data_IF_244013961747
#
_entry.id   IF_244013961747
#
_cell.length_a   1.000
_cell.length_b   1.000
_cell.length_c   1.000
_cell.angle_alpha   90.00
_cell.angle_beta   90.00
_cell.angle_gamma   90.00
#
_symmetry.space_group_name_H-M   'P 1'
#
loop_
_entity.id
_entity.type
_entity.pdbx_description
1 polymer ?
#
# COMPACT_ATOMS: atom_id res chain seq x y z
N UNK A 1 -47.87 -4.54 64.89
CA UNK A 1 -48.69 -3.71 63.82
C UNK A 1 -47.07 -3.37 62.68
N UNK A 2 -47.12 -4.39 61.68
CA UNK A 2 -46.10 -4.05 60.84
C UNK A 2 -46.43 -3.76 59.43
N UNK A 3 -45.57 -2.78 58.64
CA UNK A 3 -46.02 -2.37 57.36
C UNK A 3 -44.76 -1.16 56.95
N UNK A 4 -44.13 -1.04 56.94
CA UNK A 4 -43.13 0.24 56.07
C UNK A 4 -41.47 -0.43 55.93
N UNK A 5 -41.72 -1.64 54.88
CA UNK A 5 -40.29 -1.73 53.84
C UNK A 5 -40.76 -2.54 52.87
N UNK A 6 -41.51 -1.86 51.94
CA UNK A 6 -40.72 -2.46 50.35
C UNK A 6 -41.13 -1.58 49.18
N UNK A 7 -40.39 0.01 49.38
CA UNK A 7 -41.25 1.08 48.18
C UNK A 7 -39.60 1.84 47.65
N UNK A 8 -38.43 1.21 48.04
CA UNK A 8 -37.32 1.82 47.94
C UNK A 8 -35.67 1.01 47.43
N UNK A 9 -36.51 0.05 46.65
CA UNK A 9 -35.77 -0.90 46.25
C UNK A 9 -35.38 -1.14 44.62
N UNK A 10 -36.26 -0.48 43.69
CA UNK A 10 -37.22 -0.58 42.36
C UNK A 10 -36.29 0.54 41.04
N UNK A 11 -35.61 1.94 42.25
CA UNK A 11 -35.30 2.90 41.43
C UNK A 11 -33.38 2.49 40.76
N UNK A 12 -32.67 2.37 41.82
CA UNK A 12 -31.40 2.02 41.52
C UNK A 12 -30.60 1.07 40.29
N UNK A 13 -31.92 -0.43 40.33
CA UNK A 13 -31.31 -1.27 39.79
C UNK A 13 -31.41 -1.16 38.43
N UNK A 14 -32.65 -0.15 37.75
CA UNK A 14 -33.01 0.25 36.38
C UNK A 14 -31.72 1.67 36.41
N UNK A 15 -31.41 2.53 36.42
CA UNK A 15 -30.51 3.27 36.55
C UNK A 15 -29.24 2.46 36.27
N UNK A 16 -28.72 1.64 36.97
CA UNK A 16 -27.11 0.67 37.04
C UNK A 16 -27.28 -0.19 35.61
N UNK A 17 -28.29 -0.61 35.25
CA UNK A 17 -28.71 -1.15 34.28
C UNK A 17 -28.54 -0.67 33.14
N UNK A 18 -29.13 0.65 32.78
CA UNK A 18 -28.88 1.51 31.94
C UNK A 18 -27.71 2.15 31.87
N UNK A 19 -26.61 2.43 32.39
CA UNK A 19 -25.66 3.12 32.47
C UNK A 19 -24.52 1.89 31.98
N UNK A 20 -24.86 0.56 32.54
CA UNK A 20 -24.03 -0.99 32.01
C UNK A 20 -24.47 -1.04 30.78
N UNK A 21 -25.13 -1.21 30.47
CA UNK A 21 -25.65 -0.97 28.35
C UNK A 21 -24.93 0.07 27.90
N UNK A 22 -24.96 1.21 28.12
CA UNK A 22 -24.53 2.12 27.49
C UNK A 22 -22.93 2.22 27.27
N UNK A 23 -22.53 1.71 28.38
CA UNK A 23 -20.95 1.32 28.72
C UNK A 23 -20.21 0.43 28.05
N UNK A 24 -21.45 -0.79 27.81
CA UNK A 24 -20.77 -1.88 27.17
C UNK A 24 -20.94 -1.48 25.56
N UNK A 25 -21.95 -0.74 24.94
CA UNK A 25 -21.88 -0.45 23.64
C UNK A 25 -20.64 0.71 23.50
N UNK A 26 -20.41 1.49 24.12
CA UNK A 26 -18.98 2.23 23.76
C UNK A 26 -18.05 1.42 23.54
N UNK A 27 -17.75 0.61 24.52
CA UNK A 27 -16.52 0.01 24.27
C UNK A 27 -16.72 -1.54 23.23
N UNK A 28 -17.61 -1.60 22.60
CA UNK A 28 -17.95 -2.75 21.22
C UNK A 28 -17.59 -1.76 19.99
N UNK A 29 -17.37 -0.58 20.18
CA UNK A 29 -17.35 1.11 19.06
C UNK A 29 -15.81 0.58 19.16
N UNK A 30 -14.82 0.46 19.97
CA UNK A 30 -13.44 0.93 20.24
C UNK A 30 -12.98 -0.29 19.57
N UNK A 31 -13.42 -1.55 20.05
CA UNK A 31 -12.95 -2.81 19.89
C UNK A 31 -13.29 -3.02 17.93
N UNK A 32 -13.89 -1.82 16.83
CA UNK A 32 -13.27 -1.88 15.77
C UNK A 32 -12.14 -1.61 15.33
N UNK A 33 -11.42 -2.48 15.38
CA UNK A 33 -9.82 -2.65 14.80
C UNK A 33 -10.33 -2.14 13.04
N UNK A 34 -10.50 -0.57 13.05
CA UNK A 34 -10.40 0.01 11.15
C UNK A 34 -8.71 -0.27 11.45
N UNK A 35 -8.14 -1.47 10.82
CA UNK A 35 -6.52 -1.48 10.51
C UNK A 35 -6.66 -0.53 9.12
N UNK A 36 -5.85 1.02 10.16
CA UNK A 36 -5.92 1.72 8.92
C UNK A 36 -4.61 1.30 7.97
N UNK A 37 -5.39 1.52 6.12
CA UNK A 37 -4.98 1.42 5.07
C UNK A 37 -3.07 1.76 4.73
N UNK A 38 -2.22 1.11 4.51
CA UNK A 38 -0.79 1.40 4.69
C UNK A 38 -0.41 1.96 3.25
N UNK A 39 -0.13 3.51 3.04
CA UNK A 39 0.63 4.27 2.75
C UNK A 39 2.28 4.02 2.59
N UNK A 40 3.01 3.59 1.94
CA UNK A 40 4.29 3.80 2.04
C UNK A 40 4.75 5.40 2.40
N UNK A 41 5.59 4.81 3.48
CA UNK A 41 6.55 5.99 4.01
C UNK A 41 7.77 6.62 2.88
N UNK A 42 7.85 7.85 2.63
CA UNK A 42 8.78 8.52 1.64
C UNK A 42 9.91 7.92 1.96
N UNK A 43 10.45 8.17 3.67
CA UNK A 43 12.15 7.44 3.78
C UNK A 43 12.10 6.18 2.71
N UNK A 44 10.92 4.99 2.65
CA UNK A 44 11.34 3.54 2.27
C UNK A 44 11.54 3.73 0.63
N UNK A 45 10.32 4.66 0.05
CA UNK A 45 10.76 5.11 -1.57
C UNK A 45 12.13 5.34 -1.79
N UNK A 46 12.53 6.16 -1.05
CA UNK A 46 13.68 6.69 -1.23
C UNK A 46 14.75 5.74 -1.26
N UNK A 47 14.61 5.42 -0.05
CA UNK A 47 15.70 4.17 -0.14
C UNK A 47 15.75 2.86 -0.96
N UNK A 48 14.48 3.06 -1.51
CA UNK A 48 13.85 1.60 -2.72
C UNK A 48 14.70 2.60 -4.22
N UNK A 49 14.31 3.60 -4.17
CA UNK A 49 15.32 4.28 -5.52
C UNK A 49 16.48 4.00 -5.63
N UNK A 50 17.52 4.35 -4.27
CA UNK A 50 18.64 3.94 -4.26
C UNK A 50 18.95 2.81 -4.44
N UNK A 51 18.45 1.68 -4.08
CA UNK A 51 18.32 0.27 -4.16
C UNK A 51 18.75 -0.21 -5.81
N UNK A 52 17.27 0.46 -6.77
CA UNK A 52 17.47 1.05 -7.86
C UNK A 52 18.51 0.58 -8.61
N UNK A 53 18.92 2.22 -8.38
CA UNK A 53 20.04 2.86 -8.67
C UNK A 53 21.31 2.10 -8.49
N UNK A 54 21.43 1.35 -7.90
CA UNK A 54 22.67 0.75 -7.88
C UNK A 54 22.43 -0.76 -8.30
N UNK A 55 21.55 -1.44 -8.83
CA UNK A 55 21.16 -2.58 -8.71
C UNK A 55 20.63 -3.60 -8.41
N UNK A 56 20.54 -3.05 -7.18
CA UNK A 56 20.04 -4.00 -6.11
C UNK A 56 19.01 -4.66 -6.02
N UNK A 57 18.05 -4.66 -7.06
CA UNK A 57 16.34 -4.92 -6.84
C UNK A 57 16.79 -6.43 -6.97
N UNK A 58 17.20 -7.52 -7.27
CA UNK A 58 17.48 -8.77 -7.95
C UNK A 58 18.63 -9.38 -6.56
N UNK A 59 19.02 -8.65 -5.64
CA UNK A 59 19.17 -9.06 -4.27
C UNK A 59 18.53 -9.38 -3.14
N UNK A 60 17.40 -8.49 -2.96
CA UNK A 60 15.88 -8.55 -2.57
C UNK A 60 15.06 -9.72 -2.59
N UNK A 61 14.92 -11.00 -2.04
CA UNK A 61 14.10 -12.03 -2.55
C UNK A 61 13.06 -11.40 -2.28
N UNK A 62 11.69 -11.54 -3.12
CA UNK A 62 10.77 -11.70 -3.27
C UNK A 62 9.95 -9.62 -3.13
N UNK A 63 11.31 -8.76 -3.21
CA UNK A 63 10.65 -7.65 -3.47
C UNK A 63 10.19 -7.02 -5.28
N UNK A 64 10.46 -7.60 -6.19
CA UNK A 64 10.15 -7.63 -7.43
C UNK A 64 9.47 -9.14 -7.60
N UNK A 65 8.28 -9.14 -7.89
CA UNK A 65 7.41 -10.75 -8.16
C UNK A 65 6.60 -10.63 -9.35
N UNK A 66 6.69 -11.67 -10.51
CA UNK A 66 5.60 -12.08 -10.85
C UNK A 66 4.15 -12.09 -10.54
N UNK A 67 2.92 -11.81 -11.26
CA UNK A 67 2.93 -10.95 -12.41
C UNK A 67 3.79 -8.97 -11.87
N UNK A 68 3.99 -8.74 -13.38
CA UNK A 68 4.74 -7.62 -12.53
C UNK A 68 4.77 -6.57 -13.79
N UNK A 69 3.88 -4.98 -14.11
CA UNK A 69 4.15 -4.77 -14.50
C UNK A 69 5.29 -3.67 -15.02
N UNK A 70 5.20 -3.67 -16.24
CA UNK A 70 6.34 -2.74 -16.83
C UNK A 70 6.15 -1.98 -18.19
N UNK A 71 5.92 -0.54 -18.05
CA UNK A 71 5.23 0.49 -19.32
C UNK A 71 3.90 -0.26 -20.18
N UNK A 72 3.22 -0.95 -19.28
CA UNK A 72 1.75 -1.11 -19.81
C UNK A 72 2.12 -2.87 -20.49
N UNK A 73 2.71 -3.39 -19.82
CA UNK A 73 3.65 -5.37 -20.20
C UNK A 73 3.29 -5.60 -18.99
N UNK A 74 2.97 -6.88 -18.97
CA UNK A 74 2.89 -7.86 -17.78
C UNK A 74 3.62 -8.76 -17.84
N UNK A 75 4.86 -8.66 -17.07
CA UNK A 75 5.51 -9.48 -17.09
C UNK A 75 5.38 -11.13 -16.10
N UNK A 76 5.33 -12.31 -16.60
CA UNK A 76 4.70 -13.34 -15.84
C UNK A 76 6.31 -14.15 -15.83
N UNK A 77 7.06 -14.47 -16.06
CA UNK A 77 8.19 -15.14 -16.20
C UNK A 77 9.21 -14.47 -14.95
N UNK A 78 9.29 -15.17 -13.69
CA UNK A 78 10.56 -14.45 -13.16
C UNK A 78 11.58 -14.37 -13.43
N UNK A 79 12.21 -15.21 -14.70
CA UNK A 79 13.22 -14.86 -15.41
C UNK A 79 13.88 -13.65 -16.11
N UNK A 80 12.74 -13.43 -16.87
CA UNK A 80 12.39 -11.95 -17.65
C UNK A 80 12.60 -11.06 -16.69
N UNK A 81 12.02 -10.95 -15.41
CA UNK A 81 11.59 -9.69 -14.89
C UNK A 81 13.37 -10.01 -13.83
N UNK A 82 13.89 -10.76 -13.48
CA UNK A 82 15.05 -10.63 -13.10
C UNK A 82 16.07 -10.36 -14.51
N UNK A 83 15.94 -10.94 -15.47
CA UNK A 83 17.17 -10.12 -16.76
C UNK A 83 16.47 -8.83 -16.80
N UNK A 84 15.48 -8.25 -17.07
CA UNK A 84 15.39 -6.84 -16.85
C UNK A 84 15.77 -6.05 -16.17
N UNK A 85 15.86 -6.05 -14.86
CA UNK A 85 16.71 -5.51 -13.71
C UNK A 85 18.34 -5.32 -13.77
N UNK A 86 18.67 -6.44 -14.35
CA UNK A 86 20.25 -7.22 -14.62
C UNK A 86 20.75 -6.15 -15.50
N UNK A 87 19.78 -5.85 -16.92
CA UNK A 87 20.23 -5.85 -18.30
C UNK A 87 19.68 -3.66 -18.07
N UNK A 88 18.68 -3.03 -17.30
CA UNK A 88 18.70 -1.71 -16.87
C UNK A 88 20.01 -1.37 -16.24
N UNK A 89 20.24 -1.81 -15.27
CA UNK A 89 21.62 -1.61 -14.19
C UNK A 89 23.10 -1.40 -15.09
N UNK A 90 22.86 -2.93 -16.25
CA UNK A 90 23.80 -2.73 -17.14
C UNK A 90 24.27 -1.66 -17.85
N UNK A 91 22.93 -1.02 -18.59
CA UNK A 91 22.79 0.02 -19.38
C UNK A 91 22.96 1.70 -18.63
N UNK A 92 23.44 1.28 -17.34
CA UNK A 92 23.94 2.29 -16.86
C UNK A 92 22.71 3.60 -15.97
N UNK A 93 21.38 2.63 -16.10
CA UNK A 93 20.34 3.24 -15.65
C UNK A 93 20.21 3.56 -14.35
N UNK A 94 19.61 4.96 -13.95
CA UNK A 94 19.74 5.82 -13.09
C UNK A 94 18.43 6.91 -12.25
N UNK A 95 17.85 6.59 -11.81
CA UNK A 95 16.74 7.61 -11.37
C UNK A 95 17.88 8.95 -10.78
N UNK A 96 18.08 9.96 -11.56
CA UNK A 96 18.82 10.96 -10.77
C UNK A 96 18.40 12.28 -10.19
N UNK A 97 18.40 12.59 -8.86
CA UNK A 97 17.85 13.89 -8.29
C UNK A 97 16.59 13.09 -8.16
N UNK A 98 15.89 12.13 -7.15
CA UNK A 98 15.19 11.74 -7.46
C UNK A 98 13.95 12.20 -5.88
N UNK A 99 12.95 12.70 -6.32
CA UNK A 99 12.15 13.59 -5.51
C UNK A 99 10.64 12.89 -5.75
N UNK A 100 9.81 12.35 -4.41
CA UNK A 100 8.75 11.68 -4.12
C UNK A 100 7.72 13.06 -4.65
N UNK A 101 6.99 13.05 -5.24
CA UNK A 101 6.00 14.30 -5.44
C UNK A 101 4.83 14.01 -5.00
N UNK A 102 4.86 12.60 -5.10
CA UNK A 102 3.12 12.11 -4.85
C UNK A 102 2.85 10.65 -4.32
N UNK A 103 2.31 10.11 -3.37
CA UNK A 103 2.35 9.07 -2.18
C UNK A 103 1.01 8.90 -2.04
N UNK A 104 -0.35 7.96 -2.47
CA UNK A 104 -0.99 7.86 -2.19
C UNK A 104 -1.65 6.11 -2.76
N UNK A 105 -2.79 5.76 -1.80
CA UNK A 105 -3.55 4.38 -2.75
C UNK A 105 -3.74 4.56 -3.86
N UNK A 106 -3.21 3.46 -4.42
CA UNK A 106 -3.74 2.80 -6.53
C UNK A 106 -5.15 3.18 -6.53
N UNK A 107 -5.46 3.28 -7.48
CA UNK A 107 -6.72 3.12 -7.92
C UNK A 107 -6.82 2.09 -9.02
N UNK A 108 -7.71 1.58 -9.84
CA UNK A 108 -7.87 1.54 -10.76
C UNK A 108 -7.79 1.83 -12.07
N UNK A 109 -7.92 2.95 -11.87
CA UNK A 109 -7.64 4.54 -12.62
C UNK A 109 -6.72 5.06 -13.13
N UNK A 110 -5.64 4.30 -12.47
CA UNK A 110 -4.35 4.49 -12.49
C UNK A 110 -3.70 3.48 -13.67
N UNK A 111 -4.47 2.79 -13.60
CA UNK A 111 -3.21 2.06 -15.07
C UNK A 111 -2.98 2.72 -16.23
N UNK A 112 -4.26 3.92 -16.29
CA UNK A 112 -3.34 4.92 -17.24
C UNK A 112 -2.47 5.68 -17.42
N UNK A 113 -1.15 5.67 -16.22
CA UNK A 113 -0.09 6.02 -16.00
C UNK A 113 0.49 5.06 -16.49
N UNK A 114 0.73 3.86 -16.98
CA UNK A 114 1.19 2.50 -17.29
C UNK A 114 0.99 2.38 -18.87
N UNK A 115 -0.63 1.89 -19.22
CA UNK A 115 -1.02 2.32 -20.41
C UNK A 115 -2.67 2.18 -20.36
N UNK A 116 -3.27 3.09 -21.25
CA UNK A 116 -4.85 2.96 -21.04
C UNK A 116 -5.43 1.27 -21.93
N UNK A 117 -5.03 -0.08 -21.51
CA UNK A 117 -5.41 -0.63 -21.94
C UNK A 117 -6.68 -1.67 -21.02
N UNK A 118 -7.23 -2.59 -21.12
CA UNK A 118 -7.75 -3.45 -20.34
C UNK A 118 -7.50 -4.14 -19.89
N UNK A 119 -6.38 -5.26 -20.34
CA UNK A 119 -5.23 -5.80 -19.59
C UNK A 119 -4.47 -4.84 -18.50
N UNK A 120 -4.15 -4.00 -18.39
CA UNK A 120 -3.72 -3.19 -17.61
C UNK A 120 -4.53 -3.15 -16.48
N UNK A 121 -5.74 -2.29 -16.80
CA UNK A 121 -6.87 -2.37 -15.89
C UNK A 121 -7.52 -3.77 -15.33
N UNK A 122 -7.19 -4.52 -15.40
CA UNK A 122 -7.61 -6.11 -15.20
C UNK A 122 -6.32 -6.25 -14.52
N UNK A 123 -4.99 -5.78 -14.74
CA UNK A 123 -3.88 -6.09 -13.11
C UNK A 123 -3.81 -5.57 -12.89
N UNK A 124 -4.48 -4.45 -12.53
CA UNK A 124 -4.52 -3.49 -11.66
C UNK A 124 -5.82 -3.83 -10.62
N UNK A 125 -6.98 -4.39 -11.30
CA UNK A 125 -8.13 -4.69 -10.07
C UNK A 125 -7.75 -6.08 -9.75
N UNK A 126 -7.03 -6.96 -9.96
CA UNK A 126 -6.20 -8.30 -9.37
C UNK A 126 -5.25 -8.13 -8.87
N UNK A 127 -4.12 -7.10 -8.79
CA UNK A 127 -2.75 -7.58 -8.18
C UNK A 127 -2.90 -6.10 -7.22
N UNK A 128 -3.51 -4.92 -7.40
CA UNK A 128 -3.71 -4.16 -6.25
C UNK A 128 -4.72 -3.99 -5.19
N UNK A 129 -4.55 -3.79 -3.75
CA UNK A 129 -5.40 -3.83 -2.75
C UNK A 129 -5.28 -2.52 -1.82
N UNK A 130 -5.74 -2.36 -0.74
CA UNK A 130 -5.86 -1.10 -0.06
C UNK A 130 -4.93 -1.37 0.39
N UNK A 131 -3.69 -1.55 0.60
CA UNK A 131 -2.21 -1.32 1.03
C UNK A 131 -1.08 -1.18 -0.13
N UNK A 132 -1.60 -0.95 -1.80
CA UNK A 132 -1.16 -0.76 -2.56
C UNK A 132 -1.42 0.56 -2.84
N UNK A 133 0.59 1.37 -2.86
CA UNK A 133 0.39 2.87 -3.47
C UNK A 133 0.93 2.50 -4.62
N UNK A 134 0.26 3.99 -5.43
CA UNK A 134 0.77 3.96 -6.68
C UNK A 134 1.93 5.72 -6.08
N UNK A 135 3.34 5.83 -6.52
CA UNK A 135 4.43 6.59 -5.90
C UNK A 135 4.67 7.29 -7.56
N UNK A 136 4.61 9.07 -7.07
CA UNK A 136 5.17 9.40 -8.58
C UNK A 136 6.62 9.81 -7.92
N UNK A 137 7.24 9.13 -8.73
CA UNK A 137 8.76 10.24 -8.06
C UNK A 137 9.68 10.68 -9.68
N UNK A 138 9.49 12.04 -9.26
CA UNK A 138 10.37 12.85 -10.35
C UNK A 138 12.03 13.17 -10.55
N UNK A 139 12.19 12.99 -11.22
CA UNK A 139 13.69 13.03 -11.29
C UNK A 139 14.32 13.62 -12.37
N UNK A 140 15.60 13.81 -12.77
CA UNK A 140 16.41 14.81 -13.71
C UNK A 140 15.87 14.09 -15.66
N UNK A 141 15.44 13.06 -15.22
CA UNK A 141 14.92 12.24 -16.38
C UNK A 141 13.92 12.00 -16.78
N UNK A 142 12.94 12.53 -16.06
CA UNK A 142 11.68 12.45 -16.20
C UNK A 142 10.37 12.17 -14.94
N UNK A 143 9.34 11.93 -15.20
CA UNK A 143 8.38 11.26 -13.53
C UNK A 143 8.84 9.86 -14.24
N UNK A 144 8.55 8.90 -12.82
CA UNK A 144 8.65 7.23 -12.84
C UNK A 144 7.55 7.12 -12.11
N UNK A 145 6.84 6.08 -12.14
CA UNK A 145 5.98 5.96 -11.65
C UNK A 145 6.23 4.35 -10.91
N UNK A 146 5.91 4.17 -9.62
CA UNK A 146 6.14 3.09 -8.69
C UNK A 146 4.38 2.45 -8.30
N UNK A 147 4.55 1.04 -8.45
CA UNK A 147 3.07 0.72 -8.03
C UNK A 147 3.68 -0.38 -7.12
N UNK A 148 3.56 0.04 -5.18
CA UNK A 148 4.09 -0.72 -4.14
C UNK A 148 3.39 -0.90 -3.25
N UNK A 149 3.72 -2.31 -3.10
CA UNK A 149 2.80 -3.25 -1.83
C UNK A 149 3.74 -3.05 -0.30
N UNK A 150 2.95 -4.14 -0.07
CA UNK A 150 3.47 -4.16 1.86
C UNK A 150 4.87 -4.42 1.55
N UNK A 151 6.12 -3.77 2.83
CA UNK A 151 7.09 -4.05 2.70
C UNK A 151 7.69 -5.67 3.05
N UNK A 152 8.59 -6.18 2.11
CA UNK A 152 9.38 -7.26 2.46
C UNK A 152 10.37 -6.26 2.63
N UNK A 153 11.30 -7.56 3.65
CA UNK A 153 12.78 -7.05 3.48
C UNK A 153 13.38 -5.68 4.28
N UNK A 154 12.11 -4.72 4.36
CA UNK A 154 12.82 -3.21 5.14
C UNK A 154 12.29 -2.55 3.71
N UNK A 155 11.69 -2.93 2.70
CA UNK A 155 11.52 -2.32 1.20
C UNK A 155 10.14 -2.52 0.61
N UNK A 156 9.11 -1.36 0.48
CA UNK A 156 8.42 -1.25 -0.30
C UNK A 156 8.66 -2.54 -1.50
N UNK A 157 7.36 -3.50 -1.93
CA UNK A 157 7.38 -4.71 -2.49
C UNK A 157 7.23 -3.83 -4.30
N UNK A 158 7.54 -4.47 -4.81
CA UNK A 158 7.28 -3.83 -6.12
C UNK A 158 6.88 -4.72 -6.89
N UNK A 159 5.20 -3.75 -7.36
CA UNK A 159 4.58 -4.44 -8.56
C UNK A 159 4.46 -3.48 -9.51
N UNK A 160 4.84 -2.83 -9.94
CA UNK A 160 4.76 -2.75 -11.32
C UNK A 160 5.76 -1.22 -11.29
N UNK A 161 6.49 -0.90 -12.64
CA UNK A 161 7.32 0.45 -13.12
C UNK A 161 7.08 0.87 -14.21
N UNK A 162 6.98 2.24 -13.81
CA UNK A 162 7.08 2.79 -15.28
C UNK A 162 7.52 3.99 -15.38
N UNK A 163 7.78 4.86 -16.91
CA UNK A 163 8.47 5.76 -16.90
C UNK A 163 10.06 5.48 -17.26
N UNK A 164 10.75 6.89 -17.80
CA UNK A 164 10.41 8.41 -17.75
C UNK A 164 9.73 8.78 -18.77
N UNK A 165 8.29 9.37 -18.11
CA UNK A 165 7.81 9.61 -18.85
C UNK A 165 8.11 11.08 -18.65
N UNK A 166 7.69 12.16 -19.80
CA UNK A 166 8.41 14.07 -19.82
C UNK A 166 6.97 14.54 -19.52
#
# INVERSE_FOLDING_TARGET
MEKAGLLRQGRHSFVLLGTALVMAGILQVLLSCATVPYVQKEDKVVKLVELINRGGVNEVPGLASTPFLIDGEIILLQKDLSEFWDNLHKAGFTIRSPRVAQNRFATVEDAKYFRDSMEVRTFFKKYTDRDTSLVQVRSADGTFYLLLGREVKGYPRMLGFGGPVQ
#
